data_IF_617392379301
#
_entry.id   IF_617392379301
#
_cell.length_a   1.000
_cell.length_b   1.000
_cell.length_c   1.000
_cell.angle_alpha   90.00
_cell.angle_beta   90.00
_cell.angle_gamma   90.00
#
_symmetry.space_group_name_H-M   'P 1'
#
loop_
_entity.id
_entity.type
_entity.pdbx_description
1 polymer ?
#
# COMPACT_ATOMS: atom_id res chain seq x y z
N UNK A 1 12.34 14.51 18.45
CA UNK A 1 12.44 15.83 17.67
C UNK A 1 12.52 15.43 16.01
N UNK A 2 11.78 15.40 15.11
CA UNK A 2 12.19 15.27 13.58
C UNK A 2 13.11 16.47 13.16
N UNK A 3 14.41 15.85 12.45
CA UNK A 3 15.48 16.14 12.49
C UNK A 3 15.31 17.59 11.28
N UNK A 4 13.90 18.15 11.22
CA UNK A 4 14.08 19.29 10.44
C UNK A 4 13.08 20.44 11.25
N UNK A 5 13.17 20.30 12.21
CA UNK A 5 12.23 20.94 13.54
C UNK A 5 10.75 21.37 13.30
N UNK A 6 10.12 20.35 12.27
CA UNK A 6 8.75 20.51 12.22
C UNK A 6 8.33 19.81 13.61
N UNK A 7 7.33 20.61 14.38
CA UNK A 7 6.64 20.37 15.39
C UNK A 7 6.03 19.29 14.94
N UNK A 8 6.02 17.92 15.96
CA UNK A 8 5.14 16.85 16.06
C UNK A 8 3.74 17.39 16.46
N UNK A 9 2.73 17.22 15.61
CA UNK A 9 1.21 17.82 15.91
C UNK A 9 0.93 18.74 15.71
N UNK A 10 1.72 19.50 14.76
CA UNK A 10 1.44 20.55 13.71
C UNK A 10 0.34 20.07 12.23
N UNK A 11 -0.33 21.49 11.77
CA UNK A 11 -0.68 20.94 10.45
C UNK A 11 0.47 20.72 9.36
N UNK A 12 0.00 19.33 8.58
CA UNK A 12 1.35 19.01 7.91
C UNK A 12 1.77 19.55 6.13
N UNK A 13 2.77 19.91 5.37
CA UNK A 13 2.44 20.90 4.78
C UNK A 13 2.22 20.15 3.53
N UNK A 14 2.35 18.90 2.96
CA UNK A 14 1.77 18.48 1.70
C UNK A 14 0.53 18.15 2.31
N UNK A 15 0.17 17.13 2.69
CA UNK A 15 -1.11 16.69 3.06
C UNK A 15 -2.12 17.44 3.93
N UNK A 16 -2.07 18.21 4.61
CA UNK A 16 -2.71 19.64 4.62
C UNK A 16 -3.99 18.79 6.48
N UNK A 17 -3.19 17.84 6.98
CA UNK A 17 -3.76 17.19 7.79
C UNK A 17 -3.52 17.59 9.31
N UNK A 18 -4.32 17.65 10.09
CA UNK A 18 -3.43 17.77 11.77
C UNK A 18 -3.58 16.57 12.64
N UNK A 19 -3.63 16.88 13.95
CA UNK A 19 -3.84 16.03 14.88
C UNK A 19 -5.01 15.65 14.89
N UNK A 20 -5.89 14.72 15.15
CA UNK A 20 -7.01 14.17 15.23
C UNK A 20 -7.85 14.08 13.60
N UNK A 21 -7.40 14.81 12.74
CA UNK A 21 -8.19 14.56 11.32
C UNK A 21 -7.73 13.24 10.97
N UNK A 22 -6.75 12.46 11.39
CA UNK A 22 -6.70 10.75 10.85
C UNK A 22 -7.14 9.54 12.07
N UNK A 23 -7.39 9.08 11.63
CA UNK A 23 -7.01 7.43 12.52
C UNK A 23 -5.91 6.76 12.95
N UNK A 24 -5.87 5.73 13.63
CA UNK A 24 -4.27 4.78 13.57
C UNK A 24 -4.38 3.97 12.46
N UNK A 25 -4.96 4.14 11.95
CA UNK A 25 -5.39 2.73 10.83
C UNK A 25 -5.37 3.79 9.20
N UNK A 26 -4.52 3.70 8.66
CA UNK A 26 -5.06 4.18 7.28
C UNK A 26 -4.68 3.24 5.97
N UNK A 27 -5.86 3.46 5.17
CA UNK A 27 -5.53 2.82 4.05
C UNK A 27 -4.36 3.88 3.03
N UNK A 28 -3.81 3.44 2.10
CA UNK A 28 -3.15 4.09 1.05
C UNK A 28 -2.67 3.53 -0.29
N UNK A 29 -3.94 4.13 -0.85
CA UNK A 29 -3.85 4.21 -2.55
C UNK A 29 -2.67 5.12 -2.86
N UNK A 30 -2.23 4.51 -4.00
CA UNK A 30 -1.49 5.47 -4.83
C UNK A 30 -2.64 6.97 -5.70
N UNK A 31 -3.36 6.43 -6.72
CA UNK A 31 -4.45 7.50 -6.79
C UNK A 31 -5.59 7.76 -6.80
N UNK A 32 -5.61 8.93 -6.59
CA UNK A 32 -6.81 9.49 -5.15
C UNK A 32 -8.35 9.27 -5.53
N UNK A 33 -8.35 8.69 -7.31
CA UNK A 33 -10.07 8.29 -7.57
C UNK A 33 -10.08 6.94 -6.23
N UNK A 34 -9.01 6.37 -6.23
CA UNK A 34 -8.97 5.01 -5.58
C UNK A 34 -9.49 5.46 -3.76
N UNK A 35 -9.10 6.81 -3.06
CA UNK A 35 -9.56 6.99 -1.95
C UNK A 35 -10.79 7.17 -1.82
N UNK A 36 -11.67 8.05 -3.08
CA UNK A 36 -13.37 7.87 -3.46
C UNK A 36 -13.91 6.75 -3.08
N UNK A 37 -12.78 5.80 -4.00
CA UNK A 37 -13.78 3.82 -3.60
C UNK A 37 -13.77 3.33 -2.40
N UNK A 38 -12.44 3.63 -1.96
CA UNK A 38 -12.25 3.62 -0.45
C UNK A 38 -13.36 3.96 0.48
N UNK A 39 -13.96 5.06 -0.05
CA UNK A 39 -14.65 5.79 0.80
C UNK A 39 -16.41 5.30 0.60
N UNK A 40 -16.90 4.58 -0.20
CA UNK A 40 -17.81 3.99 -0.52
C UNK A 40 -18.06 2.93 0.37
N UNK A 41 -17.10 2.51 0.75
CA UNK A 41 -17.44 1.45 1.74
C UNK A 41 -17.23 1.87 3.46
N UNK A 42 -17.19 2.77 3.82
CA UNK A 42 -16.94 3.35 4.64
C UNK A 42 -18.06 4.37 5.33
N UNK A 43 -18.53 3.99 6.60
CA UNK A 43 -19.76 4.38 7.12
C UNK A 43 -19.72 5.78 7.38
N UNK A 44 -20.19 6.71 7.60
CA UNK A 44 -19.80 8.22 7.65
C UNK A 44 -18.61 8.97 6.67
N UNK A 45 -18.30 8.39 6.05
CA UNK A 45 -17.17 8.68 5.11
C UNK A 45 -17.52 10.36 4.89
N UNK A 46 -16.16 11.10 5.27
CA UNK A 46 -16.00 12.41 4.98
C UNK A 46 -14.82 13.07 4.15
N UNK A 47 -14.39 14.11 3.23
CA UNK A 47 -13.47 14.50 3.15
C UNK A 47 -12.66 15.37 3.75
N UNK A 48 -11.99 15.19 4.13
CA UNK A 48 -10.80 15.50 5.39
C UNK A 48 -10.27 16.56 5.01
N UNK A 49 -8.94 16.34 3.70
CA UNK A 49 -8.04 17.08 3.20
C UNK A 49 -8.09 16.91 1.97
N UNK A 50 -7.70 18.28 0.78
CA UNK A 50 -7.72 17.85 -0.56
C UNK A 50 -6.09 18.74 -0.65
N UNK A 51 -5.09 18.62 -1.23
CA UNK A 51 -3.77 19.07 -1.66
C UNK A 51 -2.97 18.64 -2.41
N UNK A 52 -2.27 18.65 -3.70
CA UNK A 52 -1.57 17.82 -4.35
C UNK A 52 -2.23 16.65 -5.11
N UNK A 53 -1.76 15.76 -5.72
CA UNK A 53 -2.06 14.21 -5.25
C UNK A 53 -2.96 13.60 -4.29
N UNK A 54 -2.62 14.43 -3.00
CA UNK A 54 -3.15 13.91 -1.70
C UNK A 54 -4.26 14.21 -1.11
N UNK A 55 -4.81 13.44 -1.66
CA UNK A 55 -6.87 13.31 -0.88
C UNK A 55 -6.84 12.45 -0.05
N UNK A 56 -7.67 13.04 1.36
CA UNK A 56 -7.76 12.06 2.49
C UNK A 56 -9.52 12.44 3.01
N UNK A 57 -9.63 11.12 2.84
CA UNK A 57 -11.25 10.40 3.61
C UNK A 57 -11.03 9.98 4.76
N UNK A 58 -12.09 10.60 5.80
CA UNK A 58 -12.01 9.30 6.95
C UNK A 58 -13.46 8.61 7.08
N UNK A 59 -13.97 7.71 7.74
CA UNK A 59 -14.94 7.08 8.39
C UNK A 59 -14.63 5.79 8.99
N UNK A 60 -15.55 5.00 9.04
CA UNK A 60 -15.88 3.73 10.04
C UNK A 60 -15.69 2.40 9.09
N UNK A 61 -15.37 2.05 9.48
CA UNK A 61 -15.69 -0.20 8.96
C UNK A 61 -15.78 -0.49 9.99
N UNK A 62 -17.14 -1.02 9.92
CA UNK A 62 -17.19 -2.39 11.14
C UNK A 62 -16.91 -1.87 12.26
N UNK A 63 -17.15 -0.77 12.60
CA UNK A 63 -16.64 -0.39 14.10
C UNK A 63 -15.42 0.30 13.87
N UNK A 64 -13.90 0.13 12.64
CA UNK A 64 -13.45 0.44 13.25
C UNK A 64 -12.88 2.10 12.33
N UNK A 65 -12.45 3.00 12.94
CA UNK A 65 -12.06 4.00 12.43
C UNK A 65 -11.09 3.76 11.37
N UNK A 66 -11.32 4.16 10.32
CA UNK A 66 -10.17 4.12 8.96
C UNK A 66 -10.23 4.97 8.33
N UNK A 67 -8.55 6.07 7.64
CA UNK A 67 -8.38 6.97 7.13
C UNK A 67 -7.76 6.22 5.62
N UNK A 68 -8.45 6.97 4.24
CA UNK A 68 -8.21 6.90 3.07
C UNK A 68 -7.42 8.07 2.80
N UNK A 69 -5.75 7.96 2.63
CA UNK A 69 -5.04 9.17 2.04
C UNK A 69 -3.98 8.77 0.27
N UNK A 70 -4.30 9.23 -0.52
CA UNK A 70 -3.58 8.70 -1.62
C UNK A 70 -2.03 9.15 -1.40
N UNK A 71 -1.18 8.41 -1.54
CA UNK A 71 0.21 8.89 -1.73
C UNK A 71 0.87 9.35 -3.04
N UNK A 72 0.02 9.42 -4.42
CA UNK A 72 0.64 9.96 -5.73
C UNK A 72 1.01 8.65 -5.76
N UNK A 73 2.07 8.94 -6.72
CA UNK A 73 2.99 7.97 -7.93
C UNK A 73 4.21 7.82 -7.31
N UNK A 74 5.03 6.98 -6.70
CA UNK A 74 6.28 6.24 -6.63
C UNK A 74 6.71 6.29 -5.43
N UNK A 75 8.03 6.37 -4.85
CA UNK A 75 8.68 6.28 -3.67
C UNK A 75 8.94 7.57 -2.90
N UNK A 76 9.18 8.67 -3.45
CA UNK A 76 8.87 9.90 -3.09
C UNK A 76 8.03 10.21 -2.33
N UNK A 77 6.63 10.62 -3.26
CA UNK A 77 5.23 10.80 -2.72
C UNK A 77 5.23 10.14 -1.66
N UNK A 78 4.96 8.67 -1.61
CA UNK A 78 4.82 7.90 -0.49
C UNK A 78 5.60 7.98 0.90
N UNK A 79 7.31 8.13 0.30
CA UNK A 79 7.70 8.59 1.80
C UNK A 79 7.14 10.11 2.33
N UNK A 80 6.79 10.98 1.59
CA UNK A 80 5.86 12.25 2.42
C UNK A 80 4.78 11.91 3.06
N UNK A 81 3.94 10.92 2.34
CA UNK A 81 2.53 10.78 3.41
C UNK A 81 2.70 9.94 4.17
N UNK A 82 3.92 9.02 4.54
CA UNK A 82 3.54 8.26 5.64
C UNK A 82 4.24 9.07 6.74
N UNK A 83 5.48 9.71 6.19
CA UNK A 83 6.19 10.22 7.33
C UNK A 83 5.16 11.43 8.26
N UNK A 84 3.95 12.07 7.07
CA UNK A 84 3.40 13.00 7.83
C UNK A 84 2.27 12.55 8.36
N UNK A 85 1.78 11.69 7.78
CA UNK A 85 0.55 10.88 8.68
C UNK A 85 0.84 10.28 9.94
N UNK A 86 2.19 9.66 10.20
CA UNK A 86 2.82 9.48 11.29
C UNK A 86 2.65 10.14 12.09
N UNK A 87 3.61 11.55 11.84
CA UNK A 87 3.79 12.88 12.90
C UNK A 87 2.07 13.30 12.86
N UNK A 88 0.79 13.17 12.82
CA UNK A 88 -0.88 13.33 13.33
C UNK A 88 -1.15 11.85 13.43
N UNK A 89 -0.37 10.92 14.34
CA UNK A 89 -0.92 9.93 14.94
C UNK A 89 -1.17 9.08 14.17
N UNK A 90 -1.12 8.25 13.00
CA UNK A 90 -1.31 7.02 12.32
C UNK A 90 -0.35 5.86 12.41
N UNK A 91 -0.83 5.10 13.15
CA UNK A 91 0.69 3.64 13.61
C UNK A 91 -0.15 2.49 12.13
N UNK A 92 -0.83 2.02 12.14
CA UNK A 92 -1.47 0.76 11.16
C UNK A 92 -1.41 1.46 9.31
N UNK A 93 -0.41 0.93 8.94
CA UNK A 93 -0.95 0.93 7.23
C UNK A 93 -0.70 0.01 6.37
N UNK A 94 -1.89 0.03 5.50
CA UNK A 94 -1.91 -0.72 4.76
C UNK A 94 -1.62 -0.39 3.39
N UNK A 95 -1.00 -0.59 2.00
CA UNK A 95 -1.23 -0.04 1.34
C UNK A 95 -2.15 -0.64 0.44
N UNK A 96 -3.28 -0.03 -0.70
CA UNK A 96 -4.24 -0.86 -1.47
C UNK A 96 -3.53 -0.40 -2.96
N UNK A 97 -2.51 -1.16 -3.54
CA UNK A 97 -2.26 -0.33 -4.87
C UNK A 97 -2.68 -1.61 -6.05
N UNK A 98 -2.09 -0.93 -7.18
CA UNK A 98 -1.91 -2.16 -8.88
C UNK A 98 -0.61 -2.62 -8.82
N UNK A 99 -0.49 -3.22 -9.59
CA UNK A 99 0.58 -3.99 -9.63
C UNK A 99 0.49 -4.89 -11.48
N UNK A 100 1.81 -4.68 -11.97
CA UNK A 100 1.98 -5.76 -13.35
C UNK A 100 2.63 -6.80 -12.81
N UNK A 101 2.21 -8.07 -12.71
CA UNK A 101 2.66 -9.35 -12.67
C UNK A 101 3.77 -9.64 -13.55
N UNK A 102 4.77 -10.02 -13.28
CA UNK A 102 6.04 -11.36 -13.74
C UNK A 102 5.92 -12.46 -13.71
N UNK A 103 4.97 -13.17 -13.08
CA UNK A 103 5.26 -14.77 -12.89
C UNK A 103 4.03 -14.80 -13.43
N UNK A 104 4.03 -15.82 -14.24
CA UNK A 104 2.83 -16.64 -15.52
C UNK A 104 1.80 -16.93 -14.52
N UNK A 105 1.89 -17.26 -13.40
CA UNK A 105 0.93 -18.32 -12.65
C UNK A 105 -0.04 -17.06 -12.32
N UNK A 106 0.52 -15.89 -12.40
CA UNK A 106 -0.39 -14.74 -11.59
C UNK A 106 -1.00 -13.81 -12.96
N UNK A 107 -2.73 -14.20 -12.82
CA UNK A 107 -3.52 -13.17 -14.07
C UNK A 107 -4.12 -12.24 -13.18
N UNK A 108 -4.42 -11.48 -14.47
CA UNK A 108 -5.24 -10.01 -14.53
C UNK A 108 -6.47 -10.23 -13.59
N UNK A 109 -6.66 -9.57 -12.49
CA UNK A 109 -7.68 -10.22 -11.16
C UNK A 109 -7.41 -10.51 -9.93
N UNK A 110 -6.45 -11.20 -9.95
CA UNK A 110 -5.82 -11.60 -9.09
C UNK A 110 -5.00 -10.60 -7.92
N UNK A 111 -4.86 -11.14 -6.41
CA UNK A 111 -3.73 -10.03 -5.97
C UNK A 111 -2.67 -10.62 -5.50
N UNK A 112 -1.75 -9.84 -5.34
CA UNK A 112 -0.84 -10.21 -4.71
C UNK A 112 -0.12 -9.65 -3.39
N UNK A 113 0.04 -10.14 -1.86
CA UNK A 113 0.32 -9.84 -0.63
C UNK A 113 1.79 -10.13 -0.57
N UNK A 114 2.59 -8.92 -0.90
CA UNK A 114 4.43 -9.44 -0.48
C UNK A 114 4.83 -9.39 0.82
N UNK A 115 5.57 -10.39 0.53
CA UNK A 115 6.33 -10.76 2.32
C UNK A 115 7.83 -10.16 2.29
N UNK A 116 7.96 -9.54 1.04
CA UNK A 116 8.92 -8.35 0.88
C UNK A 116 9.43 -7.93 -0.58
N UNK A 117 9.87 -6.70 -0.73
CA UNK A 117 10.11 -5.91 -1.44
C UNK A 117 11.63 -6.23 -2.21
N UNK A 118 12.13 -5.93 -3.05
CA UNK A 118 13.12 -5.94 -3.69
C UNK A 118 13.47 -4.19 -4.01
N UNK A 119 14.51 -3.47 -3.15
CA UNK A 119 14.65 -2.18 -3.53
C UNK A 119 15.36 -1.33 -4.57
N UNK A 120 14.47 -1.57 -5.72
CA UNK A 120 15.01 -0.88 -6.68
C UNK A 120 14.61 0.34 -6.78
N UNK A 121 14.30 1.46 -6.36
CA UNK A 121 14.12 2.46 -6.09
C UNK A 121 15.22 3.43 -5.42
N UNK A 122 15.20 4.54 -5.49
CA UNK A 122 16.57 5.51 -4.85
C UNK A 122 16.08 6.40 -3.53
N UNK A 123 14.73 6.23 -3.01
CA UNK A 123 14.14 6.92 -2.21
C UNK A 123 14.53 6.32 -0.84
N UNK A 124 14.56 4.85 -0.49
CA UNK A 124 14.56 4.55 1.18
C UNK A 124 15.99 4.24 0.89
N UNK A 125 17.19 4.72 -0.07
CA UNK A 125 18.59 4.41 0.46
C UNK A 125 19.29 5.65 1.53
N UNK A 126 18.14 6.63 0.90
CA UNK A 126 18.53 8.13 2.25
C UNK A 126 18.08 7.40 3.30
N UNK A 127 17.39 6.63 3.68
CA UNK A 127 16.77 5.83 5.52
C UNK A 127 17.61 5.36 5.84
N UNK A 128 18.03 4.43 4.80
CA UNK A 128 18.81 2.82 5.45
C UNK A 128 19.89 2.52 4.33
N UNK A 129 20.83 1.70 4.51
CA UNK A 129 21.83 1.11 3.51
C UNK A 129 21.10 0.35 2.98
N UNK A 130 22.43 -0.53 1.73
CA UNK A 130 21.38 -0.86 0.61
C UNK A 130 21.09 -2.15 1.02
N UNK A 131 21.84 -3.04 2.16
CA UNK A 131 21.23 -4.31 2.55
C UNK A 131 20.30 -4.47 3.92
N UNK A 132 20.22 -3.47 3.99
CA UNK A 132 18.72 -3.08 4.90
C UNK A 132 17.03 -3.82 4.17
N UNK A 133 16.76 -4.68 4.62
CA UNK A 133 15.59 -5.76 4.15
C UNK A 133 14.30 -4.70 4.16
N UNK A 134 13.77 -4.52 3.02
CA UNK A 134 12.40 -4.14 2.62
C UNK A 134 11.28 -4.92 3.31
N UNK A 135 10.42 -5.28 4.66
CA UNK A 135 10.02 -6.00 4.76
C UNK A 135 8.23 -5.53 5.29
N UNK A 136 7.15 -6.40 5.13
CA UNK A 136 6.33 -5.70 5.74
C UNK A 136 6.39 -6.03 7.39
N UNK A 137 4.87 -5.88 7.85
CA UNK A 137 4.41 -6.38 9.27
C UNK A 137 3.48 -7.78 8.79
N UNK A 138 4.58 -8.87 10.06
CA UNK A 138 3.86 -10.27 9.33
C UNK A 138 2.12 -10.25 9.66
N UNK A 139 2.03 -9.66 10.90
CA UNK A 139 0.61 -9.86 11.59
C UNK A 139 0.05 -9.30 10.53
N UNK A 140 -0.24 -8.29 9.81
CA UNK A 140 -1.11 -7.21 8.74
C UNK A 140 -0.59 -8.50 7.45
N UNK A 141 0.15 -9.14 6.96
CA UNK A 141 0.29 -9.97 6.01
C UNK A 141 -0.70 -10.99 6.23
N UNK A 142 -0.37 -11.51 7.40
CA UNK A 142 -1.44 -13.07 7.64
C UNK A 142 -2.84 -12.29 7.91
N UNK A 143 -3.49 -11.20 8.80
CA UNK A 143 -4.75 -10.88 8.02
C UNK A 143 -4.75 -10.40 6.76
N UNK A 144 -4.57 -10.07 5.87
CA UNK A 144 -4.32 -10.30 4.52
C UNK A 144 -4.66 -11.31 4.07
N UNK A 145 -3.99 -12.10 4.13
CA UNK A 145 -3.91 -13.66 3.38
C UNK A 145 -5.61 -14.42 3.76
N UNK A 146 -5.64 -14.13 5.14
CA UNK A 146 -7.19 -14.80 5.90
C UNK A 146 -8.29 -14.18 5.33
N UNK A 147 -8.53 -12.53 5.52
CA UNK A 147 -9.26 -11.91 5.17
C UNK A 147 -9.58 -12.45 3.45
N UNK A 148 -8.43 -12.63 2.49
CA UNK A 148 -8.44 -13.03 1.18
C UNK A 148 -9.23 -14.39 1.14
N UNK A 149 -8.86 -14.98 1.48
CA UNK A 149 -9.33 -16.69 2.04
C UNK A 149 -10.69 -16.76 2.25
N UNK A 150 -11.12 -16.27 3.01
CA UNK A 150 -12.57 -15.94 3.33
C UNK A 150 -13.41 -15.47 2.21
N UNK A 151 -12.63 -14.85 1.39
CA UNK A 151 -14.01 -14.02 0.60
C UNK A 151 -13.69 -15.00 -1.07
N UNK A 152 -12.72 -15.59 -0.86
CA UNK A 152 -12.64 -17.05 -1.88
C UNK A 152 -11.84 -16.20 -3.17
N UNK A 153 -11.07 -15.28 -2.49
CA UNK A 153 -10.31 -14.45 -3.77
C UNK A 153 -8.63 -15.53 -4.05
N UNK A 154 -8.50 -15.24 -5.17
CA UNK A 154 -7.54 -15.74 -5.14
C UNK A 154 -6.62 -15.13 -5.39
N UNK A 155 -5.21 -15.25 -4.78
CA UNK A 155 -4.04 -14.57 -4.14
C UNK A 155 -2.72 -15.55 -3.89
N UNK A 156 -1.92 -14.50 -4.54
CA UNK A 156 -0.16 -14.87 -4.62
C UNK A 156 0.49 -14.26 -2.95
N UNK A 157 1.43 -14.92 -2.55
CA UNK A 157 2.19 -14.43 -1.39
C UNK A 157 3.41 -14.55 -2.19
N UNK A 158 4.15 -13.70 -1.79
CA UNK A 158 5.99 -13.80 -2.41
C UNK A 158 6.43 -12.67 -2.22
N UNK A 159 7.86 -12.58 -2.82
CA UNK A 159 8.52 -10.82 -2.72
C UNK A 159 8.03 -10.32 -4.33
N UNK A 160 7.96 -8.84 -4.14
CA UNK A 160 7.69 -8.07 -5.76
C UNK A 160 9.11 -7.19 -5.68
N UNK A 161 9.25 -6.45 -6.70
CA UNK A 161 9.81 -5.63 -6.79
C UNK A 161 8.96 -3.91 -6.90
N UNK A 162 9.85 -2.98 -6.37
CA UNK A 162 9.32 -1.62 -6.24
C UNK A 162 10.52 -0.54 -7.22
N UNK A 163 9.96 -0.65 -7.88
CA UNK A 163 10.41 0.27 -9.24
C UNK A 163 10.57 1.88 -9.18
N UNK A 164 11.22 2.35 -9.44
CA UNK A 164 10.86 4.02 -9.94
C UNK A 164 10.23 4.68 -11.64
N UNK A 165 10.94 3.65 -12.25
CA UNK A 165 10.82 3.99 -13.96
C UNK A 165 10.27 2.97 -14.52
N UNK A 166 9.13 3.28 -14.77
CA UNK A 166 7.71 2.31 -15.43
C UNK A 166 7.93 2.33 -16.88
N UNK A 167 8.63 3.17 -17.70
CA UNK A 167 8.81 2.88 -18.86
C UNK A 167 10.15 2.40 -18.95
N UNK A 168 10.93 2.10 -17.91
CA UNK A 168 12.42 1.83 -18.38
C UNK A 168 12.35 -0.25 -18.50
N UNK A 169 11.26 -0.64 -17.87
CA UNK A 169 11.05 -2.18 -17.70
C UNK A 169 11.25 -3.00 -19.31
N UNK A 170 12.88 -3.49 -19.46
CA UNK A 170 13.08 -4.22 -20.18
C UNK A 170 12.61 -5.07 -20.19
N UNK A 171 12.56 -6.37 -21.71
CA UNK A 171 12.28 -7.67 -21.48
C UNK A 171 13.28 -8.13 -20.38
N UNK A 172 14.67 -8.09 -20.56
CA UNK A 172 15.76 -8.55 -20.00
C UNK A 172 15.33 -8.77 -18.73
N UNK A 173 15.51 -7.39 -18.01
CA UNK A 173 15.15 -6.79 -16.40
C UNK A 173 14.19 -8.01 -15.86
N UNK A 174 13.06 -7.77 -16.57
CA UNK A 174 11.66 -8.61 -16.40
C UNK A 174 12.26 -9.90 -16.20
N UNK A 175 12.84 -10.38 -17.16
CA UNK A 175 13.57 -11.77 -17.09
C UNK A 175 13.98 -12.68 -15.85
N UNK A 176 14.95 -11.71 -15.80
CA UNK A 176 15.83 -11.51 -14.28
C UNK A 176 15.15 -11.42 -12.92
N UNK A 177 14.03 -10.79 -12.75
CA UNK A 177 13.41 -11.01 -11.76
C UNK A 177 12.52 -12.05 -11.60
N UNK A 178 12.06 -12.42 -12.68
CA UNK A 178 11.48 -13.71 -12.70
C UNK A 178 12.12 -14.81 -12.51
N UNK A 179 13.39 -14.85 -12.97
CA UNK A 179 14.30 -15.98 -12.22
C UNK A 179 14.49 -16.19 -11.29
N UNK A 180 14.47 -14.81 -10.33
CA UNK A 180 14.59 -14.77 -8.40
C UNK A 180 12.94 -14.96 -8.27
N UNK A 181 11.99 -15.40 -8.72
CA UNK A 181 10.87 -15.65 -8.07
C UNK A 181 9.81 -14.59 -7.78
N UNK A 182 10.24 -13.39 -8.25
CA UNK A 182 9.89 -11.79 -8.02
C UNK A 182 8.00 -12.39 -8.69
N UNK A 183 7.07 -11.82 -8.00
CA UNK A 183 5.61 -12.00 -8.42
C UNK A 183 5.37 -10.91 -9.51
N UNK A 184 5.45 -10.06 -8.75
CA UNK A 184 5.07 -9.08 -9.37
C UNK A 184 6.15 -7.32 -9.31
N UNK A 185 5.60 -6.24 -9.82
CA UNK A 185 6.13 -5.04 -9.58
C UNK A 185 5.27 -3.47 -9.38
N UNK A 186 5.54 -3.16 -8.25
CA UNK A 186 4.86 -1.75 -7.55
C UNK A 186 5.58 -0.71 -7.76
N UNK A 187 5.66 0.77 -7.11
CA UNK A 187 6.29 2.01 -7.43
C UNK A 187 6.17 2.34 -5.91
N UNK A 188 5.89 1.79 -4.61
CA UNK A 188 5.91 2.48 -3.29
C UNK A 188 5.92 1.28 -2.05
N UNK A 189 5.90 0.50 -2.35
CA UNK A 189 5.70 -0.90 -1.34
C UNK A 189 7.25 -0.55 -0.50
N UNK A 190 8.07 -0.54 -1.22
CA UNK A 190 9.54 -1.11 -0.23
C UNK A 190 9.78 0.36 0.43
N UNK A 191 9.96 1.30 0.01
CA UNK A 191 10.16 2.59 0.68
C UNK A 191 8.85 2.51 2.00
N UNK A 192 7.29 2.06 1.52
CA UNK A 192 6.82 1.69 2.86
C UNK A 192 7.05 1.03 3.86
N UNK A 193 7.52 -0.18 3.76
CA UNK A 193 8.30 -1.25 4.80
C UNK A 193 9.21 -0.11 5.35
N UNK A 194 10.45 -0.10 4.00
CA UNK A 194 11.18 0.65 5.55
C UNK A 194 11.08 2.31 6.56
N UNK A 195 10.31 2.95 5.91
CA UNK A 195 9.72 4.04 6.50
C UNK A 195 9.04 3.76 7.89
N UNK A 196 8.04 3.07 7.46
CA UNK A 196 6.95 2.33 8.60
C UNK A 196 8.15 1.97 9.88
N UNK A 197 8.93 0.69 8.91
CA UNK A 197 9.89 0.09 10.41
C UNK A 197 10.75 1.06 10.94
N UNK A 198 11.28 1.76 10.44
CA UNK A 198 12.03 3.53 11.17
C UNK A 198 11.17 4.08 12.27
N UNK A 199 10.16 4.27 11.85
CA UNK A 199 9.29 4.76 12.56
C UNK A 199 8.33 3.91 13.82
N UNK A 200 8.66 2.79 14.37
CA UNK A 200 8.09 1.71 14.52
C UNK A 200 6.74 1.55 14.33
N UNK A 201 6.03 1.71 13.15
CA UNK A 201 4.90 0.86 12.62
C UNK A 201 4.73 -0.04 11.85
N UNK A 202 3.05 0.02 11.89
CA UNK A 202 3.21 -1.72 11.03
C UNK A 202 2.69 -1.33 9.92
N UNK A 203 2.98 -1.74 8.75
CA UNK A 203 2.97 -1.43 7.37
C UNK A 203 2.66 -3.08 6.82
N UNK A 204 1.45 -3.02 5.75
CA UNK A 204 1.69 -4.39 4.53
C UNK A 204 0.88 -3.68 3.33
N UNK A 205 1.02 -4.36 2.50
CA UNK A 205 0.46 -4.30 1.27
C UNK A 205 -0.19 -5.42 0.58
N UNK A 206 -1.76 -4.91 0.16
CA UNK A 206 -2.51 -5.47 -1.13
C UNK A 206 -2.21 -5.35 -2.62
N UNK A 207 -1.92 -5.95 -3.22
CA UNK A 207 -2.03 -5.59 -4.68
C UNK A 207 -3.01 -5.55 -5.63
N UNK A 208 -3.33 -5.14 -6.19
CA UNK A 208 -4.27 -5.64 -7.34
C UNK A 208 -4.01 -6.11 -8.65
N UNK A 209 -3.49 -6.91 -9.03
CA UNK A 209 -3.14 -7.28 -10.84
C UNK A 209 -3.98 -6.63 -11.43
N UNK A 210 -3.45 -5.89 -12.55
CA UNK A 210 -3.84 -4.97 -13.54
C UNK A 210 -3.26 -5.44 -15.21
N UNK A 211 -2.04 -6.30 -15.08
CA UNK A 211 -1.32 -6.54 -16.19
C UNK A 211 -0.49 -7.57 -16.09
N UNK A 212 -0.44 -8.82 -16.87
CA UNK A 212 0.92 -9.64 -16.63
C UNK A 212 1.62 -9.66 -17.68
N UNK A 213 2.97 -8.99 -17.24
CA UNK A 213 3.67 -8.65 -18.17
C UNK A 213 4.66 -9.38 -19.37
N UNK A 214 4.78 -10.73 -18.70
CA UNK A 214 5.54 -11.51 -19.07
C UNK A 214 4.31 -12.36 -20.01
N UNK A 215 2.98 -12.50 -20.01
CA UNK A 215 1.85 -13.26 -20.89
C UNK A 215 1.49 -12.20 -21.66
N UNK A 216 1.75 -10.73 -21.76
CA UNK A 216 1.06 -9.69 -21.90
C UNK A 216 -0.45 -9.55 -22.08
N UNK A 217 -0.96 -10.33 -21.15
CA UNK A 217 -2.12 -10.11 -20.23
C UNK A 217 -2.36 -8.68 -19.59
N UNK A 218 -3.54 -8.16 -20.50
CA UNK A 218 -4.13 -6.40 -19.79
C UNK A 218 -2.96 -5.55 -19.84
N UNK A 219 -1.75 -5.76 -20.52
CA UNK A 219 -1.21 -4.62 -20.81
C UNK A 219 -1.29 -3.54 -21.50
N UNK A 220 -1.18 -2.40 -20.94
CA UNK A 220 -2.41 -0.81 -21.28
C UNK A 220 -3.44 -1.03 -21.85
N UNK A 221 -4.08 -2.63 -21.17
CA UNK A 221 -5.93 -2.70 -21.37
C UNK A 221 -6.53 -1.78 -20.24
N UNK A 222 -6.73 -0.80 -20.49
CA UNK A 222 -7.36 0.53 -20.02
C UNK A 222 -8.65 0.45 -19.23
N UNK A 223 -9.70 -0.10 -20.13
CA UNK A 223 -10.86 -0.83 -19.83
C UNK A 223 -10.95 -1.95 -19.76
N UNK A 224 -10.17 -2.87 -19.07
CA UNK A 224 -10.34 -4.09 -18.84
C UNK A 224 -11.22 -4.21 -17.60
N UNK A 225 -12.35 -4.73 -17.70
CA UNK A 225 -13.20 -4.85 -16.45
C UNK A 225 -12.69 -5.59 -15.29
N UNK A 226 -11.42 -6.60 -15.46
CA UNK A 226 -10.60 -7.17 -14.19
C UNK A 226 -10.03 -6.47 -13.64
N UNK A 227 -9.44 -5.05 -13.97
CA UNK A 227 -8.74 -3.89 -13.43
C UNK A 227 -9.41 -3.67 -12.51
N UNK A 228 -11.20 -2.78 -12.72
CA UNK A 228 -11.66 -2.73 -11.47
C UNK A 228 -11.96 -3.77 -10.43
N UNK A 229 -12.37 -5.00 -10.80
CA UNK A 229 -12.30 -5.92 -9.90
C UNK A 229 -11.29 -6.00 -9.08
N UNK A 230 -10.05 -6.34 -9.56
CA UNK A 230 -8.93 -6.37 -8.64
C UNK A 230 -8.30 -5.37 -7.87
N UNK A 231 -8.86 -3.98 -7.92
CA UNK A 231 -8.86 -2.95 -7.07
C UNK A 231 -10.13 -2.88 -5.85
N UNK A 232 -10.99 -3.27 -6.21
CA UNK A 232 -12.44 -3.66 -5.70
C UNK A 232 -12.23 -4.52 -4.32
N UNK A 233 -11.71 -5.92 -4.95
CA UNK A 233 -10.98 -6.98 -4.17
C UNK A 233 -9.87 -6.31 -3.03
N UNK A 234 -8.93 -5.84 -3.67
CA UNK A 234 -7.76 -5.09 -3.30
C UNK A 234 -8.05 -4.32 -1.56
N UNK A 235 -9.02 -3.98 -1.99
CA UNK A 235 -9.90 -2.53 -1.21
C UNK A 235 -10.92 -3.34 -0.06
N UNK A 236 -11.50 -4.68 -0.36
CA UNK A 236 -12.23 -5.46 0.69
C UNK A 236 -11.59 -6.19 1.14
N UNK A 237 -10.30 -6.44 1.03
CA UNK A 237 -9.29 -7.27 1.69
C UNK A 237 -8.99 -6.57 2.80
N UNK A 238 -8.45 -5.41 2.37
CA UNK A 238 -7.38 -4.32 3.34
C UNK A 238 -8.10 -4.05 4.24
N UNK A 239 -9.68 -3.62 4.09
CA UNK A 239 -10.32 -3.19 5.02
C UNK A 239 -10.43 -4.51 6.12
N UNK A 240 -10.62 -5.56 5.54
CA UNK A 240 -11.17 -6.80 6.56
C UNK A 240 -9.91 -7.19 7.36
N UNK A 241 -8.85 -6.70 6.70
CA UNK A 241 -7.63 -7.33 7.60
C UNK A 241 -7.56 -6.03 8.53
N UNK A 242 -8.07 -4.70 8.57
CA UNK A 242 -8.15 -3.64 9.37
C UNK A 242 -8.78 -3.93 10.71
N UNK A 243 -10.19 -4.61 10.38
CA UNK A 243 -10.75 -4.69 10.89
C UNK A 243 -10.91 -5.88 11.88
N UNK A 244 -9.77 -6.76 11.27
CA UNK A 244 -9.88 -8.12 12.20
C UNK A 244 -8.25 -8.39 13.36
N UNK A 245 -7.16 -7.24 12.88
CA UNK A 245 -6.07 -6.51 13.62
C UNK A 245 -6.79 -5.67 14.87
N UNK A 246 -7.60 -5.10 14.50
CA UNK A 246 -8.32 -4.14 15.89
C UNK A 246 -8.87 -5.05 16.57
N UNK A 247 -10.10 -6.49 16.25
CA UNK A 247 -10.76 -7.27 17.12
C UNK A 247 -9.44 -8.20 17.95
N UNK A 248 -8.50 -8.49 17.11
CA UNK A 248 -7.64 -9.30 17.70
C UNK A 248 -6.42 -8.53 18.78
N UNK A 249 -6.76 -7.19 19.02
CA UNK A 249 -5.76 -6.26 19.14
C UNK A 249 -5.87 -6.58 21.06
N UNK A 250 -7.43 -6.51 21.35
CA UNK A 250 -7.70 -6.84 22.63
C UNK A 250 -7.18 -8.14 23.03
N UNK A 251 -6.36 -8.21 22.49
CA UNK A 251 -5.94 -10.08 23.46
C UNK A 251 -4.42 -10.15 22.61
N UNK A 252 -3.41 -9.64 23.10
CA UNK A 252 -2.10 -9.55 23.49
C UNK A 252 -1.49 -8.50 22.62
N UNK A 253 -0.83 -8.05 23.57
CA UNK A 253 0.36 -7.08 23.13
C UNK A 253 1.68 -8.31 23.13
N UNK A 254 2.79 -7.63 22.00
CA UNK A 254 4.32 -8.16 21.73
C UNK A 254 4.62 -6.67 21.80
#
# INVERSE_FOLDING_TARGET
MDKRGMSLGARQYHLAVGPGDVSECVLLPGDPGRVLKIAEFLEGARKVAENREFLTYRGTYRGVDVTATSTGIGCPSAAIAIEELANVGARVFIRVGTSGAIDPEVSVGDLVIPVGAIRNEGTSYYYVPEGFPAVPDFGLVRALVEAAEERGYRYHVGVISTDDAFYAETPDYLEDLRKLGVKSLDMESSTLFVVAHLRGLRAATVLGVVANLTTGDGVFAVEDPRRAEAVRRAIEVALEALARVKEGGGAGGI
#
